data_IF_643842701637
#
_entry.id   IF_643842701637
#
_cell.length_a   1.000
_cell.length_b   1.000
_cell.length_c   1.000
_cell.angle_alpha   90.00
_cell.angle_beta   90.00
_cell.angle_gamma   90.00
#
_symmetry.space_group_name_H-M   'P 1'
#
loop_
_entity.id
_entity.type
_entity.pdbx_description
1 polymer ?
#
# COMPACT_ATOMS: atom_id res chain seq x y z
N UNK A 1 -30.75 -2.62 -18.22
CA UNK A 1 -30.90 -1.69 -16.79
C UNK A 1 -29.23 -0.89 -16.68
N UNK A 2 -28.97 -0.35 -17.05
CA UNK A 2 -27.49 0.75 -17.45
C UNK A 2 -26.88 0.59 -16.20
N UNK A 3 -25.60 0.02 -15.78
CA UNK A 3 -24.48 0.01 -14.92
C UNK A 3 -24.26 1.50 -15.09
N UNK A 4 -24.22 1.86 -13.94
CA UNK A 4 -23.88 3.71 -13.92
C UNK A 4 -22.40 2.83 -13.06
N UNK A 5 -21.71 3.24 -13.39
CA UNK A 5 -20.40 3.61 -13.04
C UNK A 5 -19.92 4.77 -11.93
N UNK A 6 -20.49 4.89 -10.23
CA UNK A 6 -20.03 5.68 -10.14
C UNK A 6 -18.81 5.76 -9.62
N UNK A 7 -18.03 6.81 -10.35
CA UNK A 7 -16.68 7.36 -10.67
C UNK A 7 -16.28 7.48 -9.21
N UNK A 8 -17.46 7.94 -8.55
CA UNK A 8 -16.79 8.80 -7.10
C UNK A 8 -16.90 7.79 -5.84
N UNK A 9 -18.06 6.91 -5.82
CA UNK A 9 -18.06 5.40 -4.89
C UNK A 9 -17.59 4.39 -4.84
N UNK A 10 -17.61 3.98 -6.33
CA UNK A 10 -17.19 2.57 -6.74
C UNK A 10 -15.91 2.96 -8.26
N UNK A 11 -15.04 3.82 -8.45
CA UNK A 11 -14.28 3.80 -9.80
C UNK A 11 -13.53 2.29 -10.28
N UNK A 12 -14.31 2.00 -11.37
CA UNK A 12 -14.18 0.79 -12.25
C UNK A 12 -12.33 -0.12 -12.02
N UNK A 13 -11.67 0.89 -11.69
CA UNK A 13 -10.00 0.56 -11.35
C UNK A 13 -9.96 0.01 -9.62
N UNK A 14 -10.84 0.41 -8.99
CA UNK A 14 -11.26 -0.11 -7.53
C UNK A 14 -11.47 -1.42 -7.24
N UNK A 15 -12.47 -1.96 -8.09
CA UNK A 15 -13.42 -3.17 -7.45
C UNK A 15 -12.49 -4.61 -8.65
N UNK A 16 -11.52 -4.60 -9.01
CA UNK A 16 -10.30 -5.24 -9.77
C UNK A 16 -9.38 -5.94 -8.93
N UNK A 17 -9.21 -5.23 -7.65
CA UNK A 17 -8.66 -6.21 -6.77
C UNK A 17 -9.44 -7.60 -6.32
N UNK A 18 -8.82 -8.77 -6.67
CA UNK A 18 -8.99 -10.00 -6.59
C UNK A 18 -9.56 -10.30 -5.08
N UNK A 19 -9.14 -9.70 -4.07
CA UNK A 19 -9.78 -9.48 -2.79
C UNK A 19 -10.76 -8.67 -2.31
N UNK A 20 -11.38 -7.89 -3.03
CA UNK A 20 -12.77 -7.38 -2.84
C UNK A 20 -12.67 -5.82 -2.18
N UNK A 21 -11.12 -5.89 -1.49
CA UNK A 21 -11.30 -4.61 -0.42
C UNK A 21 -10.87 -3.25 -1.27
N UNK A 22 -11.05 -2.30 -1.29
CA UNK A 22 -10.69 -1.20 -1.86
C UNK A 22 -9.76 -0.44 -1.30
N UNK A 23 -8.97 0.27 -1.54
CA UNK A 23 -7.98 0.68 -1.41
C UNK A 23 -8.02 1.61 0.21
N UNK A 24 -9.35 2.89 0.10
CA UNK A 24 -9.94 3.73 1.09
C UNK A 24 -10.15 2.87 2.18
N UNK A 25 -10.62 1.44 2.21
CA UNK A 25 -10.97 0.77 3.73
C UNK A 25 -9.77 0.49 4.02
N UNK A 26 -8.30 -0.23 3.90
CA UNK A 26 -7.32 0.07 5.05
C UNK A 26 -6.66 1.74 4.79
N UNK A 27 -6.65 2.45 3.89
CA UNK A 27 -6.27 3.84 4.35
C UNK A 27 -6.71 4.28 5.70
N UNK A 28 -8.22 4.31 5.42
CA UNK A 28 -9.08 5.32 6.23
C UNK A 28 -8.55 4.34 7.87
N UNK A 29 -8.18 3.49 8.08
CA UNK A 29 -8.10 2.44 9.54
C UNK A 29 -6.67 2.63 9.84
N UNK A 30 -5.97 3.69 9.16
CA UNK A 30 -4.07 3.97 8.84
C UNK A 30 -4.10 5.19 9.29
N UNK A 31 -3.14 5.91 10.57
CA UNK A 31 -2.22 6.89 10.68
C UNK A 31 -2.11 7.72 9.50
N UNK A 32 -2.31 9.36 9.26
CA UNK A 32 -2.36 9.80 7.95
C UNK A 32 -0.89 9.75 7.18
N UNK A 33 0.18 9.60 7.90
CA UNK A 33 1.12 9.07 6.62
C UNK A 33 1.67 7.21 6.61
N UNK A 34 1.25 6.58 7.26
CA UNK A 34 0.75 5.30 7.08
C UNK A 34 -0.33 4.60 6.02
N UNK A 35 -0.89 5.61 6.32
CA UNK A 35 -2.14 5.27 4.80
C UNK A 35 -1.68 5.86 3.65
N UNK A 36 -0.79 6.80 3.43
CA UNK A 36 -0.59 7.49 2.55
C UNK A 36 0.76 6.27 1.68
N UNK A 37 1.81 5.56 3.21
CA UNK A 37 2.59 4.87 2.57
C UNK A 37 2.21 3.49 1.84
N UNK A 38 0.81 3.04 2.38
CA UNK A 38 -0.30 1.98 2.09
C UNK A 38 -1.01 2.39 0.23
N UNK A 39 -1.18 3.03 0.64
CA UNK A 39 -1.98 4.11 -0.80
C UNK A 39 -0.66 3.80 -1.93
N UNK A 40 0.23 4.42 -1.86
CA UNK A 40 1.36 4.46 -2.76
C UNK A 40 1.56 2.66 -2.85
N UNK A 41 2.15 2.62 -2.50
CA UNK A 41 2.29 0.59 -2.21
C UNK A 41 1.25 0.12 -3.00
N UNK A 42 -0.20 -0.07 -2.59
CA UNK A 42 -1.21 -0.49 -3.42
C UNK A 42 -1.34 -0.07 -5.12
N UNK A 43 -1.33 1.28 -5.17
CA UNK A 43 -0.99 1.74 -6.66
C UNK A 43 0.02 1.82 -7.38
N UNK A 44 1.37 1.40 -6.91
CA UNK A 44 2.49 0.90 -7.47
C UNK A 44 2.19 0.15 -8.53
N UNK A 45 2.41 -0.09 -9.56
CA UNK A 45 2.11 -1.02 -10.69
C UNK A 45 1.17 -1.01 -11.62
N UNK A 46 -0.34 0.11 -11.01
CA UNK A 46 -1.59 -0.03 -11.48
C UNK A 46 -1.54 1.08 -12.40
N UNK A 47 -1.11 2.45 -12.17
CA UNK A 47 -1.08 3.50 -13.36
C UNK A 47 0.31 4.11 -13.07
N UNK A 48 0.85 4.47 -14.14
CA UNK A 48 2.18 5.51 -14.45
C UNK A 48 3.10 4.99 -13.61
N UNK A 49 4.05 5.32 -13.67
CA UNK A 49 5.47 4.88 -13.29
C UNK A 49 5.40 4.07 -11.96
N UNK A 50 5.50 2.54 -11.55
CA UNK A 50 5.73 2.19 -10.13
C UNK A 50 7.00 2.70 -9.47
N UNK A 51 8.25 3.27 -10.40
CA UNK A 51 9.34 3.74 -9.03
C UNK A 51 8.34 4.88 -8.29
N UNK A 52 8.41 5.83 -9.28
CA UNK A 52 7.63 6.93 -8.68
C UNK A 52 6.68 6.56 -7.27
N UNK A 53 5.88 5.30 -7.53
CA UNK A 53 4.95 5.13 -6.05
C UNK A 53 5.57 4.64 -5.31
N UNK A 54 6.66 3.52 -5.47
CA UNK A 54 7.52 3.21 -4.35
C UNK A 54 8.43 4.11 -3.41
N UNK A 55 8.97 5.29 -4.33
CA UNK A 55 9.71 6.82 -3.66
C UNK A 55 8.41 7.20 -2.84
N UNK A 56 7.33 7.81 -3.39
CA UNK A 56 6.56 8.28 -2.70
C UNK A 56 6.30 7.29 -1.40
N UNK A 57 5.78 5.96 -1.46
CA UNK A 57 5.45 5.25 -0.20
C UNK A 57 6.84 5.41 0.55
N UNK A 58 7.95 5.08 0.41
CA UNK A 58 9.04 5.59 0.98
C UNK A 58 9.22 6.97 1.63
N UNK A 59 8.94 8.01 1.22
CA UNK A 59 8.83 9.18 2.03
C UNK A 59 7.71 9.00 3.29
N UNK A 60 6.83 8.65 3.12
CA UNK A 60 5.81 8.43 4.03
C UNK A 60 5.85 7.64 4.76
N UNK A 61 6.70 6.25 4.48
CA UNK A 61 7.05 5.22 5.65
C UNK A 61 8.05 6.25 6.53
N UNK A 62 8.87 6.81 5.77
CA UNK A 62 9.81 7.83 6.69
C UNK A 62 9.12 8.70 7.98
N UNK A 63 8.08 9.49 7.43
CA UNK A 63 7.03 10.09 8.29
C UNK A 63 6.45 9.76 9.12
N UNK A 64 5.67 8.10 8.95
CA UNK A 64 5.20 7.03 9.58
C UNK A 64 6.16 6.98 10.84
N UNK A 65 7.43 6.63 10.21
CA UNK A 65 8.68 6.13 11.53
C UNK A 65 8.50 7.11 12.18
N UNK A 66 9.12 8.80 11.71
CA UNK A 66 9.64 9.90 12.50
C UNK A 66 8.33 10.03 13.52
N UNK A 67 6.97 9.97 13.11
CA UNK A 67 5.53 10.01 14.08
C UNK A 67 5.35 9.24 14.86
N UNK A 68 6.11 7.82 15.35
CA UNK A 68 6.07 6.73 16.16
C UNK A 68 4.67 6.01 15.45
N UNK A 69 4.12 6.46 14.31
CA UNK A 69 2.97 5.63 13.71
C UNK A 69 2.89 4.49 14.03
N UNK A 70 1.99 3.49 14.96
CA UNK A 70 1.25 1.96 14.96
C UNK A 70 0.38 1.60 13.85
N UNK A 71 1.09 0.50 13.20
CA UNK A 71 -0.42 -0.05 12.08
C UNK A 71 -0.94 -0.84 13.32
N UNK A 72 -2.38 -0.43 13.30
CA UNK A 72 -3.94 -0.73 13.97
C UNK A 72 -3.71 -2.45 13.53
N UNK A 73 -4.49 -3.18 14.05
CA UNK A 73 -4.00 -4.67 14.29
C UNK A 73 -5.78 -5.25 13.38
N UNK A 74 -6.69 -3.85 12.91
CA UNK A 74 -7.67 -4.27 11.89
C UNK A 74 -7.02 -4.08 10.55
N UNK A 75 -6.00 -3.38 10.37
CA UNK A 75 -5.68 -2.93 9.31
C UNK A 75 -4.87 -3.92 8.94
N UNK A 76 -4.00 -4.67 10.17
CA UNK A 76 -2.71 -5.56 9.37
C UNK A 76 -3.34 -6.82 8.83
N UNK A 77 -4.75 -7.46 9.23
CA UNK A 77 -5.41 -8.51 8.51
C UNK A 77 -6.13 -7.81 7.03
N UNK A 78 -6.51 -6.90 6.95
CA UNK A 78 -7.11 -6.36 5.82
C UNK A 78 -5.95 -6.08 4.85
N UNK A 79 -4.69 -5.66 5.15
CA UNK A 79 -3.61 -5.82 4.45
C UNK A 79 -3.14 -6.87 3.59
N UNK A 80 -3.08 -7.85 4.60
CA UNK A 80 -2.56 -9.28 4.75
C UNK A 80 -3.48 -10.01 3.74
N UNK A 81 -4.80 -9.79 3.60
CA UNK A 81 -5.91 -10.83 2.95
C UNK A 81 -5.85 -9.53 1.44
N UNK A 82 -5.19 -8.24 1.35
CA UNK A 82 -5.63 -7.86 -0.53
C UNK A 82 -3.61 -8.58 -0.54
N UNK A 83 -2.87 -8.54 0.40
CA UNK A 83 -1.64 -9.15 -0.14
C UNK A 83 -1.74 -10.90 -0.73
N UNK A 84 -2.35 -11.76 -0.49
CA UNK A 84 -2.90 -13.20 -0.87
C UNK A 84 -2.42 -12.70 -2.92
N UNK A 85 -3.92 -12.08 -2.92
CA UNK A 85 -4.58 -11.27 -3.59
C UNK A 85 -3.35 -10.78 -5.06
N UNK A 86 -2.42 -10.60 -4.72
CA UNK A 86 -1.13 -9.46 -5.14
C UNK A 86 0.04 -10.70 -5.69
N UNK A 87 0.61 -9.97 -6.88
CA UNK A 87 1.91 -10.33 -8.04
C UNK A 87 2.72 -10.80 -6.31
N UNK A 88 3.95 -11.29 -6.67
CA UNK A 88 4.92 -12.40 -5.75
C UNK A 88 5.67 -11.01 -5.19
N UNK A 89 5.82 -9.97 -5.86
CA UNK A 89 6.97 -8.86 -5.01
C UNK A 89 5.51 -7.65 -4.54
N UNK A 90 4.25 -7.61 -4.96
CA UNK A 90 3.26 -6.24 -4.43
C UNK A 90 3.37 -7.15 -2.96
N UNK A 91 3.07 -8.81 -3.49
CA UNK A 91 2.61 -9.59 -1.69
C UNK A 91 3.46 -9.41 -0.96
N UNK A 92 4.86 -9.57 -0.90
CA UNK A 92 6.46 -9.87 -0.46
C UNK A 92 6.11 -8.01 0.27
N UNK A 93 6.11 -7.27 0.12
CA UNK A 93 6.23 -5.48 0.71
C UNK A 93 4.99 -5.48 1.59
N UNK A 94 3.72 -6.05 1.23
CA UNK A 94 2.86 -5.71 2.12
C UNK A 94 2.83 -6.64 3.15
N UNK A 95 3.40 -7.99 2.84
CA UNK A 95 3.33 -8.79 4.02
C UNK A 95 4.64 -8.11 5.31
N UNK A 96 5.64 -7.77 4.35
CA UNK A 96 6.43 -7.06 5.38
C UNK A 96 6.15 -5.78 6.19
N UNK A 97 5.22 -5.17 5.29
CA UNK A 97 4.53 -3.71 6.45
C UNK A 97 3.49 -4.46 7.24
N UNK A 98 2.97 -5.59 7.12
CA UNK A 98 1.96 -6.26 8.23
C UNK A 98 2.63 -7.06 9.24
N UNK A 99 3.77 -7.03 8.98
CA UNK A 99 4.46 -8.16 9.76
C UNK A 99 5.55 -7.59 10.67
N UNK A 100 6.23 -6.18 10.31
CA UNK A 100 7.80 -5.18 10.67
C UNK A 100 7.08 -4.26 11.90
N UNK A 101 7.40 -3.72 12.82
CA UNK A 101 7.84 -2.65 13.50
C UNK A 101 8.28 -1.37 11.95
N UNK A 102 7.40 -0.20 12.02
CA UNK A 102 7.33 1.03 11.21
C UNK A 102 9.02 0.91 10.69
N UNK A 103 9.76 1.03 11.88
CA UNK A 103 10.77 1.74 11.62
C UNK A 103 11.96 0.03 10.67
N UNK A 104 11.71 -0.69 10.75
CA UNK A 104 12.03 -1.90 9.87
C UNK A 104 11.40 -2.05 9.09
N UNK A 105 10.19 -1.89 8.47
CA UNK A 105 9.69 -2.03 7.89
C UNK A 105 10.28 -0.57 6.63
N UNK A 106 10.07 0.55 7.29
CA UNK A 106 11.51 1.55 6.19
C UNK A 106 12.67 1.42 5.74
N UNK A 107 13.84 0.53 6.95
CA UNK A 107 14.31 0.50 6.60
C UNK A 107 14.45 -0.87 4.97
N UNK A 108 13.59 -1.70 5.31
CA UNK A 108 13.38 -2.67 4.36
C UNK A 108 13.12 -2.05 3.34
N UNK A 109 11.78 -1.61 2.87
CA UNK A 109 11.38 -0.46 1.95
C UNK A 109 12.74 0.59 0.91
N UNK A 110 13.19 0.98 1.92
CA UNK A 110 14.65 1.82 1.59
C UNK A 110 15.21 0.93 0.50
N UNK A 111 15.71 -0.52 1.11
CA UNK A 111 17.28 -1.33 0.41
C UNK A 111 16.13 -1.98 -0.78
N UNK A 112 14.57 -2.29 -0.61
CA UNK A 112 13.72 -2.71 -1.87
C UNK A 112 14.33 -1.59 -3.11
N UNK A 113 13.51 -0.18 -2.13
CA UNK A 113 13.56 1.04 -3.59
C UNK A 113 14.71 0.69 -4.51
N UNK A 114 16.17 1.21 -3.61
CA UNK A 114 17.32 1.10 -4.35
C UNK A 114 17.94 0.33 -5.36
N UNK A 115 16.56 -0.98 -5.32
CA UNK A 115 17.10 -2.35 -6.55
C UNK A 115 17.10 -1.33 -8.04
N UNK A 116 15.77 -0.37 -7.72
CA UNK A 116 15.39 -0.11 -9.29
C UNK A 116 16.06 1.18 -9.46
N UNK A 117 16.81 1.99 -8.49
CA UNK A 117 17.75 3.04 -9.37
C UNK A 117 18.68 2.64 -9.99
N UNK A 118 19.36 1.55 -9.87
CA UNK A 118 20.02 1.09 -10.68
C UNK A 118 20.00 -0.16 -11.54
N UNK A 119 18.64 0.02 -12.35
CA UNK A 119 18.61 -0.57 -13.41
C UNK A 119 18.09 0.19 -14.56
#
# INVERSE_FOLDING_TARGET
>A
MTQHNDIVNHPAHYTSCKSGIECIEIAELLPFCLGNCYKYLHRAGLKGDKLTDLKKSLWYARRAYLNDEKLPEKARVRILEVATHQDSQKRDILTQLAQKPIGAFYIYLKSYVSKYEHQ
#
